data_IF_122011380088
#
_entry.id   IF_122011380088
#
_cell.length_a   1.000
_cell.length_b   1.000
_cell.length_c   1.000
_cell.angle_alpha   90.00
_cell.angle_beta   90.00
_cell.angle_gamma   90.00
#
_symmetry.space_group_name_H-M   'P 1'
#
loop_
_entity.id
_entity.type
_entity.pdbx_description
1 polymer ?
#
# COMPACT_ATOMS: atom_id res chain seq x y z
N UNK A 1 6.83 -23.84 -8.46
CA UNK A 1 7.73 -23.47 -7.43
C UNK A 1 7.39 -22.30 -6.81
N UNK A 2 7.49 -21.97 -4.98
CA UNK A 2 7.20 -21.10 -4.60
C UNK A 2 7.70 -19.92 -4.92
N UNK A 3 7.29 -18.45 -5.28
CA UNK A 3 8.07 -17.47 -5.69
C UNK A 3 8.29 -16.58 -4.57
N UNK A 4 9.11 -15.96 -4.29
CA UNK A 4 9.64 -14.80 -3.59
C UNK A 4 9.99 -13.56 -3.59
N UNK A 5 9.59 -12.95 -3.09
CA UNK A 5 9.06 -11.00 -2.96
C UNK A 5 10.16 -10.53 -1.48
N UNK A 6 10.59 -9.72 -2.50
CA UNK A 6 11.20 -8.64 -1.86
C UNK A 6 10.76 -7.15 -1.19
N UNK A 7 10.34 -7.06 -0.05
CA UNK A 7 9.59 -6.20 0.61
C UNK A 7 10.79 -4.55 0.69
N UNK A 8 10.07 -3.22 0.09
CA UNK A 8 11.45 -2.40 -0.03
C UNK A 8 11.19 -1.63 1.63
N UNK A 9 10.39 -1.92 2.66
CA UNK A 9 10.31 -1.21 3.50
C UNK A 9 11.64 -1.20 3.94
N UNK A 10 12.65 -2.27 4.20
CA UNK A 10 13.93 -2.44 4.79
C UNK A 10 14.78 -1.39 3.88
N UNK A 11 14.45 -1.15 3.16
CA UNK A 11 15.35 0.22 2.18
C UNK A 11 15.37 1.90 2.56
N UNK A 12 14.05 1.78 3.21
CA UNK A 12 13.77 3.59 3.60
C UNK A 12 14.86 4.32 4.01
N UNK A 13 15.99 4.11 3.84
CA UNK A 13 17.14 4.83 3.78
C UNK A 13 18.17 5.07 3.10
N UNK A 14 17.51 3.92 2.17
CA UNK A 14 18.36 4.01 0.69
C UNK A 14 17.73 4.23 -0.55
N UNK A 15 18.52 4.52 -1.71
CA UNK A 15 17.90 4.89 -3.14
C UNK A 15 16.77 3.62 -3.01
N UNK A 16 15.97 3.62 -4.09
CA UNK A 16 14.94 2.73 -4.30
C UNK A 16 15.97 1.59 -5.27
N UNK A 17 16.03 2.10 -6.18
CA UNK A 17 17.30 1.43 -6.61
C UNK A 17 17.68 0.15 -6.34
N UNK A 18 18.21 0.28 -4.89
CA UNK A 18 19.47 -0.57 -4.19
C UNK A 18 18.47 -2.08 -3.80
N UNK A 19 17.00 -1.61 -3.38
CA UNK A 19 15.84 -2.83 -3.48
C UNK A 19 15.96 -3.79 -4.42
N UNK A 20 16.12 -3.08 -5.64
CA UNK A 20 15.75 -3.74 -6.61
C UNK A 20 17.02 -4.44 -7.58
N UNK A 21 18.25 -3.99 -7.22
CA UNK A 21 19.41 -4.55 -7.51
C UNK A 21 19.69 -5.85 -6.94
N UNK A 22 19.27 -5.16 -5.47
CA UNK A 22 19.39 -6.47 -4.48
C UNK A 22 18.32 -7.66 -4.74
N UNK A 23 17.95 -7.33 -4.89
CA UNK A 23 16.07 -8.47 -5.70
C UNK A 23 16.94 -9.32 -7.22
N UNK A 24 16.91 -8.67 -7.52
CA UNK A 24 17.82 -9.29 -8.85
C UNK A 24 19.01 -10.18 -8.72
N UNK A 25 19.70 -9.20 -7.78
CA UNK A 25 21.44 -10.26 -7.50
C UNK A 25 20.93 -11.62 -6.76
N UNK A 26 20.30 -11.33 -5.64
CA UNK A 26 19.91 -12.90 -5.06
C UNK A 26 18.47 -13.65 -5.46
N UNK A 27 18.23 -13.03 -6.63
CA UNK A 27 17.27 -14.39 -7.42
C UNK A 27 15.97 -14.61 -6.38
N UNK A 28 15.36 -12.73 -6.29
CA UNK A 28 13.68 -12.93 -5.96
C UNK A 28 13.14 -12.91 -6.80
N UNK A 29 11.85 -13.30 -6.96
CA UNK A 29 10.94 -13.09 -7.78
C UNK A 29 10.07 -12.10 -8.25
N UNK A 30 9.79 -11.22 -7.36
CA UNK A 30 9.53 -9.74 -7.71
C UNK A 30 9.52 -8.40 -6.51
N UNK A 31 9.50 -7.24 -6.82
CA UNK A 31 9.03 -7.14 -5.55
C UNK A 31 7.70 -6.42 -4.28
N UNK A 32 7.57 -6.29 -3.69
CA UNK A 32 6.39 -5.72 -2.55
C UNK A 32 6.83 -4.36 -2.43
N UNK A 33 6.28 -3.19 -3.06
CA UNK A 33 6.84 -2.06 -3.06
C UNK A 33 6.10 -1.06 -1.61
N UNK A 34 6.77 -0.66 -0.70
CA UNK A 34 6.45 -0.10 0.28
C UNK A 34 5.74 1.48 0.39
N UNK A 35 4.82 1.91 0.16
CA UNK A 35 4.02 3.37 -0.13
C UNK A 35 4.46 4.07 0.80
N UNK A 36 5.70 4.23 1.22
CA UNK A 36 5.76 5.82 1.71
C UNK A 36 6.86 6.37 1.00
N UNK A 37 7.28 7.58 1.66
CA UNK A 37 8.54 8.61 1.12
C UNK A 37 9.73 7.78 2.16
N UNK A 38 10.65 7.84 1.23
CA UNK A 38 11.47 8.86 0.13
C UNK A 38 10.73 7.57 -0.98
N UNK A 39 10.47 6.41 -0.89
CA UNK A 39 10.13 5.65 -2.36
C UNK A 39 9.00 5.63 -3.27
N UNK A 40 7.98 5.88 -2.43
CA UNK A 40 6.36 5.00 -3.34
C UNK A 40 5.59 6.11 -3.00
N UNK A 41 5.33 7.09 -2.10
CA UNK A 41 4.04 7.77 -1.58
C UNK A 41 3.18 8.02 -2.59
N UNK A 42 2.30 7.98 -2.29
CA UNK A 42 0.91 7.48 -3.65
C UNK A 42 0.93 9.14 -3.83
N UNK A 43 0.68 10.16 -3.39
CA UNK A 43 0.80 11.29 -4.03
C UNK A 43 1.71 11.93 -4.86
N UNK A 44 2.90 11.09 -4.27
CA UNK A 44 4.35 11.72 -5.00
C UNK A 44 4.14 10.61 -6.35
N UNK A 45 3.98 9.13 -6.24
CA UNK A 45 3.84 8.46 -7.43
C UNK A 45 2.90 9.38 -8.71
N UNK A 46 2.00 9.55 -8.51
CA UNK A 46 0.70 10.97 -9.02
C UNK A 46 1.52 11.84 -9.76
N UNK A 47 2.54 12.57 -9.23
CA UNK A 47 3.52 13.68 -9.35
C UNK A 47 4.31 13.68 -10.43
N UNK A 48 4.45 12.20 -10.55
CA UNK A 48 5.21 11.63 -11.89
C UNK A 48 6.51 10.83 -11.48
N UNK A 49 6.62 10.28 -9.75
CA UNK A 49 7.38 9.89 -9.44
C UNK A 49 7.19 7.99 -10.04
N UNK A 50 6.09 7.69 -10.16
CA UNK A 50 5.89 6.67 -10.78
C UNK A 50 6.81 6.04 -12.07
N UNK A 51 7.51 7.03 -12.63
CA UNK A 51 8.25 6.90 -13.85
C UNK A 51 9.65 6.52 -13.44
N UNK A 52 9.99 6.71 -11.89
CA UNK A 52 10.99 5.92 -11.40
C UNK A 52 11.00 4.72 -11.35
N UNK A 53 9.96 4.17 -10.57
CA UNK A 53 9.52 2.94 -10.19
C UNK A 53 9.50 1.93 -11.82
N UNK A 54 8.47 2.01 -12.79
CA UNK A 54 9.00 1.69 -14.01
C UNK A 54 9.89 1.61 -15.08
N UNK A 55 11.12 2.73 -14.33
CA UNK A 55 12.39 2.79 -15.10
C UNK A 55 13.01 1.66 -14.19
N UNK A 56 13.06 1.28 -13.18
CA UNK A 56 13.10 0.55 -12.12
C UNK A 56 12.70 -0.86 -12.51
N UNK A 57 11.79 -1.41 -12.99
CA UNK A 57 10.70 -2.21 -13.32
C UNK A 57 11.44 -3.12 -14.52
N UNK A 58 11.51 -2.02 -15.42
CA UNK A 58 12.12 -2.47 -16.72
C UNK A 58 13.76 -2.44 -16.66
N UNK A 59 14.06 -1.98 -15.70
CA UNK A 59 16.54 -1.94 -15.86
C UNK A 59 16.29 -3.38 -15.05
N UNK A 60 15.42 -3.83 -14.22
CA UNK A 60 15.93 -4.73 -13.60
C UNK A 60 15.34 -5.94 -13.72
N UNK A 61 14.46 -5.84 -15.30
CA UNK A 61 13.21 -7.14 -15.46
C UNK A 61 12.76 -7.66 -14.15
N UNK A 62 12.23 -6.95 -13.14
CA UNK A 62 11.84 -7.10 -11.47
C UNK A 62 10.41 -6.55 -11.59
N UNK A 63 9.32 -7.24 -11.47
CA UNK A 63 8.18 -6.65 -11.19
C UNK A 63 7.73 -6.43 -10.10
N UNK A 64 6.60 -5.21 -9.72
CA UNK A 64 6.28 -4.76 -8.26
C UNK A 64 4.87 -5.86 -8.58
N UNK A 65 4.34 -6.54 -7.44
CA UNK A 65 3.52 -7.41 -7.77
C UNK A 65 2.73 -6.85 -6.90
N UNK A 66 2.95 -6.37 -5.27
CA UNK A 66 2.67 -5.65 -4.41
C UNK A 66 2.67 -4.03 -4.24
N UNK A 67 1.27 -3.41 -3.58
CA UNK A 67 2.06 -2.03 -3.38
C UNK A 67 1.32 -1.89 -1.23
N UNK A 68 1.88 -1.52 -0.96
CA UNK A 68 1.51 -1.78 0.77
C UNK A 68 1.62 -0.06 1.53
N UNK A 69 1.02 0.95 0.74
CA UNK A 69 0.53 2.25 1.21
C UNK A 69 0.55 2.49 3.08
N UNK A 70 0.99 3.46 2.73
CA UNK A 70 1.75 3.54 4.95
C UNK A 70 0.07 4.30 5.52
N UNK A 71 -0.38 3.81 5.79
CA UNK A 71 -1.96 4.05 6.52
C UNK A 71 -2.32 3.87 7.93
N UNK A 72 -1.58 3.01 8.60
CA UNK A 72 -1.86 2.52 10.26
C UNK A 72 -1.97 3.86 10.64
N UNK A 73 -1.21 5.28 10.69
CA UNK A 73 -1.15 6.43 11.57
C UNK A 73 -1.18 7.52 11.24
N UNK A 74 -1.13 8.28 11.78
CA UNK A 74 -1.33 9.88 11.07
C UNK A 74 -0.40 10.33 9.76
N UNK A 75 -1.22 10.62 8.41
CA UNK A 75 -2.46 11.13 8.60
C UNK A 75 -3.47 9.95 8.20
N UNK A 76 -3.31 9.06 7.91
CA UNK A 76 -4.69 8.36 7.22
C UNK A 76 -4.97 7.35 7.87
N UNK A 77 -5.27 7.29 9.22
CA UNK A 77 -5.85 6.32 9.87
C UNK A 77 -7.13 6.30 9.79
N UNK A 78 -7.99 5.80 8.88
CA UNK A 78 -9.38 5.62 8.84
C UNK A 78 -10.40 5.26 10.39
N UNK A 79 -9.87 4.64 11.37
CA UNK A 79 -10.61 3.84 12.28
C UNK A 79 -10.64 4.99 13.35
N UNK A 80 -10.10 6.27 13.32
CA UNK A 80 -10.30 6.92 14.82
C UNK A 80 -10.59 8.39 14.05
N UNK A 81 -11.04 9.66 14.58
CA UNK A 81 -11.49 10.78 14.41
C UNK A 81 -12.92 10.86 13.43
N UNK A 82 -12.91 11.86 12.82
CA UNK A 82 -14.30 12.34 12.09
C UNK A 82 -14.74 11.70 11.18
N UNK A 83 -15.69 11.72 10.57
CA UNK A 83 -15.84 11.14 9.06
C UNK A 83 -15.22 11.69 8.16
N UNK A 84 -14.92 13.22 8.23
CA UNK A 84 -14.10 13.94 7.27
C UNK A 84 -12.71 13.34 7.10
N UNK A 85 -12.10 13.07 8.45
CA UNK A 85 -10.89 12.34 8.10
C UNK A 85 -10.52 10.67 7.92
N UNK A 86 -11.92 10.01 8.07
CA UNK A 86 -12.14 8.66 7.54
C UNK A 86 -12.01 9.12 5.98
N UNK A 87 -12.83 10.12 5.29
CA UNK A 87 -13.00 10.34 4.33
C UNK A 87 -11.59 10.51 3.36
N UNK A 88 -10.74 11.21 3.91
CA UNK A 88 -9.46 11.44 3.52
C UNK A 88 -8.32 10.32 3.45
N UNK A 89 -8.30 9.66 4.62
CA UNK A 89 -7.72 8.18 4.36
C UNK A 89 -8.63 7.31 3.37
N UNK A 90 -9.46 7.06 3.11
CA UNK A 90 -10.19 6.55 2.41
C UNK A 90 -9.81 6.91 0.33
N UNK A 91 -10.04 8.03 0.45
CA UNK A 91 -9.28 9.26 -0.94
C UNK A 91 -7.98 8.31 -1.04
N UNK A 92 -6.61 8.50 0.38
CA UNK A 92 -5.22 8.19 -0.23
C UNK A 92 -5.50 6.56 -0.44
N UNK A 93 -6.28 6.19 0.17
CA UNK A 93 -6.04 4.47 -0.55
C UNK A 93 -6.94 4.50 -1.89
N UNK A 94 -7.83 5.04 -2.13
CA UNK A 94 -8.74 4.89 -3.30
C UNK A 94 -7.02 5.36 -5.02
N UNK A 95 -6.59 6.57 -4.61
CA UNK A 95 -5.04 7.45 -5.03
C UNK A 95 -4.40 5.59 -5.35
N UNK A 96 -4.11 5.23 -3.88
CA UNK A 96 -3.07 4.00 -3.74
C UNK A 96 -3.21 2.89 -4.55
N UNK A 97 -4.64 2.47 -4.95
CA UNK A 97 -5.16 1.61 -6.02
C UNK A 97 -4.54 1.98 -7.36
N UNK A 98 -4.99 3.16 -7.21
CA UNK A 98 -4.61 3.63 -9.04
C UNK A 98 -3.55 3.81 -9.47
N UNK A 99 -2.53 4.26 -8.39
CA UNK A 99 -0.70 4.14 -8.60
C UNK A 99 -0.52 2.69 -8.60
N UNK A 100 -0.92 1.86 -7.66
CA UNK A 100 -1.10 0.16 -7.84
C UNK A 100 -0.91 -0.39 -9.17
N UNK A 101 -2.42 -0.11 -9.75
CA UNK A 101 -2.81 -0.74 -11.07
C UNK A 101 -1.91 0.23 -11.97
N UNK A 102 -1.62 1.05 -12.07
CA UNK A 102 -0.93 2.25 -12.84
C UNK A 102 0.96 1.53 -13.25
N UNK A 103 1.39 1.15 -12.04
CA UNK A 103 2.64 0.05 -11.89
C UNK A 103 2.71 -1.16 -12.32
N UNK A 104 0.96 -2.15 -12.81
CA UNK A 104 1.18 -3.30 -12.79
C UNK A 104 0.92 -4.12 -11.47
N UNK A 105 0.72 -3.82 -10.53
CA UNK A 105 1.04 -4.31 -9.31
C UNK A 105 -0.43 -5.32 -9.57
N UNK A 106 -0.51 -6.25 -8.74
CA UNK A 106 -1.71 -7.30 -8.80
C UNK A 106 -2.59 -7.04 -7.30
N UNK A 107 -1.96 -6.46 -6.76
CA UNK A 107 -2.61 -6.24 -4.90
C UNK A 107 -2.38 -4.92 -4.16
N UNK A 108 -3.43 -4.54 -3.87
CA UNK A 108 -2.95 -3.40 -2.37
C UNK A 108 -3.10 -4.15 -0.80
N UNK A 109 -2.17 -3.94 -0.37
CA UNK A 109 -2.39 -4.64 0.94
C UNK A 109 -2.73 -3.35 1.85
N UNK A 110 -3.25 -3.67 2.82
CA UNK A 110 -3.74 -2.72 3.77
C UNK A 110 -3.92 -3.56 5.04
N UNK A 111 -4.40 -2.73 6.31
CA UNK A 111 -4.64 -2.96 7.37
C UNK A 111 -6.11 -2.74 8.16
N UNK A 112 -6.35 -2.67 9.33
CA UNK A 112 -7.89 -2.95 9.80
C UNK A 112 -7.38 -1.26 10.66
N UNK A 113 -5.86 -0.83 10.71
CA UNK A 113 -5.04 0.27 11.15
C UNK A 113 -5.72 0.42 13.17
N UNK A 114 -5.24 1.57 13.56
CA UNK A 114 -5.59 1.06 15.30
C UNK A 114 -7.29 1.56 15.52
N UNK A 115 -7.82 1.13 15.85
CA UNK A 115 -9.09 1.71 16.29
C UNK A 115 -9.20 2.71 17.89
N UNK A 116 -7.66 3.33 18.27
CA UNK A 116 -7.69 3.47 19.18
C UNK A 116 -8.92 3.07 21.11
N UNK A 117 -8.81 3.46 21.85
CA UNK A 117 -9.25 3.29 23.26
C UNK A 117 -10.43 3.44 23.66
N UNK A 118 -10.98 4.22 23.12
CA UNK A 118 -12.52 5.14 23.88
C UNK A 118 -13.66 4.50 22.64
N UNK A 119 -13.23 3.65 21.61
CA UNK A 119 -14.55 3.45 20.71
C UNK A 119 -15.02 2.02 21.32
N UNK A 120 -15.84 1.41 21.26
CA UNK A 120 -16.89 0.26 21.55
C UNK A 120 -15.63 -0.72 20.36
N UNK A 121 -16.06 -2.11 20.74
CA UNK A 121 -15.76 -2.79 19.74
C UNK A 121 -16.73 -2.79 18.29
N UNK A 122 -17.92 -2.63 18.67
CA UNK A 122 -19.24 -2.55 17.56
C UNK A 122 -19.02 -1.35 16.73
N UNK A 123 -18.67 -0.27 17.44
CA UNK A 123 -18.31 1.02 16.57
C UNK A 123 -17.23 0.71 15.56
N UNK A 124 -16.13 0.18 16.06
CA UNK A 124 -14.95 0.00 15.41
C UNK A 124 -14.98 -0.95 14.55
N UNK A 125 -15.82 -1.86 14.68
CA UNK A 125 -16.39 -2.83 13.37
C UNK A 125 -17.11 -2.39 12.37
N UNK A 126 -18.21 -1.65 12.77
CA UNK A 126 -18.91 -0.90 11.70
C UNK A 126 -17.92 -0.01 10.85
N UNK A 127 -17.25 0.36 11.39
CA UNK A 127 -16.24 1.55 10.93
C UNK A 127 -15.41 1.36 9.80
N UNK A 128 -14.94 -0.04 10.11
CA UNK A 128 -13.98 -1.12 9.33
C UNK A 128 -14.77 -1.89 8.30
N UNK A 129 -16.25 -2.29 8.75
CA UNK A 129 -16.84 -2.83 7.99
C UNK A 129 -16.87 -1.80 6.38
N UNK A 130 -17.51 -0.70 6.89
CA UNK A 130 -18.25 0.20 6.17
C UNK A 130 -16.70 0.72 4.83
N UNK A 131 -15.59 1.11 5.29
CA UNK A 131 -14.28 1.53 4.85
C UNK A 131 -13.82 0.43 4.07
N UNK A 132 -13.72 -0.95 4.75
CA UNK A 132 -13.26 -2.28 3.08
C UNK A 132 -13.89 -2.27 2.65
N UNK A 133 -15.59 -2.13 2.67
CA UNK A 133 -16.24 -2.12 1.53
C UNK A 133 -16.36 -1.27 0.31
N UNK A 134 -15.73 0.05 1.28
CA UNK A 134 -15.71 1.39 0.22
C UNK A 134 -14.78 1.13 -0.93
N UNK A 135 -13.42 0.46 -0.32
CA UNK A 135 -12.16 0.22 -1.22
C UNK A 135 -12.37 -1.04 -1.70
N UNK A 136 -13.02 -2.33 -1.09
CA UNK A 136 -13.06 -3.50 -1.87
C UNK A 136 -13.88 -2.62 -3.31
N UNK A 137 -15.09 -2.22 -3.18
CA UNK A 137 -15.82 -2.02 -4.51
C UNK A 137 -15.15 -1.03 -5.44
N UNK A 138 -14.25 -0.12 -5.04
CA UNK A 138 -13.29 0.13 -5.87
C UNK A 138 -12.32 -0.26 -6.34
N UNK A 139 -12.02 -0.89 -5.92
CA UNK A 139 -10.58 -1.85 -5.99
C UNK A 139 -11.14 -2.83 -7.14
N UNK A 140 -12.48 -3.50 -7.32
CA UNK A 140 -13.06 -3.79 -8.16
C UNK A 140 -13.44 -3.40 -9.39
N UNK A 141 -13.52 -2.47 -9.38
CA UNK A 141 -13.80 -0.97 -10.54
C UNK A 141 -12.43 -1.36 -11.53
N UNK A 142 -11.30 -1.43 -10.84
CA UNK A 142 -9.91 -1.03 -10.83
C UNK A 142 -9.65 -2.56 -11.48
N UNK A 143 -9.97 -3.60 -11.30
CA UNK A 143 -9.53 -4.88 -11.30
C UNK A 143 -8.22 -5.18 -10.91
N UNK A 144 -8.21 -4.74 -9.34
CA UNK A 144 -6.93 -4.83 -8.63
C UNK A 144 -7.24 -5.69 -7.11
N UNK A 145 -6.61 -6.44 -6.66
CA UNK A 145 -7.34 -7.36 -5.38
C UNK A 145 -6.93 -6.09 -4.18
N UNK A 146 -7.80 -6.27 -3.34
CA UNK A 146 -7.62 -5.44 -1.80
C UNK A 146 -7.23 -6.58 -1.01
N UNK A 147 -6.23 -6.50 -0.35
CA UNK A 147 -5.70 -7.64 0.57
C UNK A 147 -5.78 -6.69 2.09
N UNK A 148 -6.20 -7.68 3.14
CA UNK A 148 -6.29 -7.31 4.56
C UNK A 148 -5.45 -7.70 5.18
N UNK A 149 -4.54 -7.32 5.96
CA UNK A 149 -3.60 -8.08 7.08
C UNK A 149 -3.77 -7.71 7.97
N UNK A 150 -4.02 -8.59 8.89
CA UNK A 150 -4.81 -8.89 10.40
C UNK A 150 -2.65 -8.13 11.21
N UNK A 151 -3.04 -7.21 11.82
CA UNK A 151 -2.13 -6.44 12.65
C UNK A 151 -2.63 -7.00 13.77
N UNK A 152 -1.24 -7.44 14.97
CA UNK A 152 -1.64 -7.47 16.19
C UNK A 152 -1.90 -6.05 16.46
N UNK A 153 -2.87 -6.07 17.76
CA UNK A 153 -2.89 -4.58 18.70
C UNK A 153 -1.52 -4.64 19.51
N UNK A 154 -1.02 -3.00 19.12
CA UNK A 154 0.22 -2.91 19.84
C UNK A 154 -0.11 -2.26 20.97
#
# INVERSE_FOLDING_TARGET
MLKVGMFTSGYQRNPLEHCFMDAKEYGYDYIELWGGRPHAYAPDLKAGDINEVRRLIEKYEMPVIGYTPEHNAYPYNYMIGSEAQRRDAVDYLKLSLEMAKEMGAEFVLTSPANGGYLATYDQLWSRLEKTIQELGDYAAKLEIKLVVEALTPY
#
